data_IF_689095295627
#
_entry.id   IF_689095295627
#
_cell.length_a   1.000
_cell.length_b   1.000
_cell.length_c   1.000
_cell.angle_alpha   90.00
_cell.angle_beta   90.00
_cell.angle_gamma   90.00
#
_symmetry.space_group_name_H-M   'P 1'
#
loop_
_entity.id
_entity.type
_entity.pdbx_description
1 polymer ?
#
# COMPACT_ATOMS: atom_id res chain seq x y z
N UNK A 1 -26.30 1.87 19.13
CA UNK A 1 -26.25 1.09 18.30
C UNK A 1 -26.22 1.59 17.02
N UNK A 2 -24.84 1.50 16.40
CA UNK A 2 -25.05 1.92 15.24
C UNK A 2 -24.13 0.48 14.40
N UNK A 3 -25.25 0.05 13.23
CA UNK A 3 -24.74 -1.15 12.37
C UNK A 3 -23.69 -1.03 11.99
N UNK A 4 -22.51 -2.07 12.42
CA UNK A 4 -21.36 -2.38 11.41
C UNK A 4 -21.63 -3.13 10.14
N UNK A 5 -21.55 -2.13 8.89
CA UNK A 5 -22.47 -1.91 7.80
C UNK A 5 -21.31 -2.41 6.66
N UNK A 6 -21.56 -4.24 6.26
CA UNK A 6 -20.64 -4.50 4.99
C UNK A 6 -21.75 -3.60 3.34
N UNK A 7 -20.86 -2.78 3.31
CA UNK A 7 -21.78 -1.81 1.87
C UNK A 7 -20.31 -2.00 0.49
N UNK A 8 -21.40 -2.10 -0.29
CA UNK A 8 -20.68 -2.53 -1.66
C UNK A 8 -20.87 -1.07 -2.49
N UNK A 9 -19.80 -0.34 -3.11
CA UNK A 9 -19.83 0.53 -3.50
C UNK A 9 -19.53 0.75 -4.86
N UNK A 10 -20.42 1.41 -5.91
CA UNK A 10 -19.39 0.95 -7.63
C UNK A 10 -18.70 1.28 -7.89
N UNK A 11 -17.69 2.77 -7.17
CA UNK A 11 -16.91 3.73 -7.98
C UNK A 11 -15.97 4.07 -7.04
N UNK A 12 -14.16 4.13 -7.61
CA UNK A 12 -13.45 3.96 -6.80
C UNK A 12 -13.65 5.08 -6.05
N UNK A 13 -13.90 6.07 -7.00
CA UNK A 13 -14.09 7.44 -5.65
C UNK A 13 -14.56 7.40 -4.66
N UNK A 14 -15.95 6.66 -4.43
CA UNK A 14 -16.98 6.20 -3.32
C UNK A 14 -15.92 5.98 -2.34
N UNK A 15 -15.24 4.61 -3.15
CA UNK A 15 -14.47 3.98 -1.78
C UNK A 15 -13.19 4.45 -1.16
N UNK A 16 -12.54 5.69 -2.13
CA UNK A 16 -11.81 6.02 -1.92
C UNK A 16 -12.08 7.15 -0.48
N UNK A 17 -13.25 8.18 -0.73
CA UNK A 17 -13.40 8.64 -0.34
C UNK A 17 -14.41 8.46 1.51
N UNK A 18 -14.86 7.13 1.31
CA UNK A 18 -15.14 6.33 2.67
C UNK A 18 -13.87 5.76 3.60
N UNK A 19 -12.77 5.57 2.47
CA UNK A 19 -11.97 5.25 3.28
C UNK A 19 -10.97 6.69 4.06
N UNK A 20 -10.53 7.53 2.96
CA UNK A 20 -10.55 8.36 3.32
C UNK A 20 -11.05 10.24 3.18
N UNK A 21 -11.50 10.14 4.02
CA UNK A 21 -12.83 11.12 4.03
C UNK A 21 -11.60 12.58 4.35
N UNK A 22 -12.17 13.86 3.45
CA UNK A 22 -11.68 14.86 3.45
C UNK A 22 -9.67 14.64 3.51
N UNK A 23 -9.79 13.56 2.61
CA UNK A 23 -8.03 13.91 2.08
C UNK A 23 -7.14 14.93 2.14
N UNK A 24 -7.98 15.93 1.56
CA UNK A 24 -7.54 17.17 0.51
C UNK A 24 -7.07 18.13 2.35
N UNK A 25 -8.02 18.11 3.34
CA UNK A 25 -7.24 18.55 4.55
C UNK A 25 -6.13 17.90 5.36
N UNK A 26 -6.16 16.39 5.36
CA UNK A 26 -4.71 15.64 5.50
C UNK A 26 -3.39 16.33 5.84
N UNK A 27 -3.53 16.90 5.12
CA UNK A 27 -2.04 18.38 4.96
C UNK A 27 -2.19 18.90 6.50
N UNK A 28 -2.90 19.89 7.03
CA UNK A 28 -2.56 20.61 7.69
C UNK A 28 -3.16 20.37 9.31
N UNK A 29 -3.47 18.91 9.53
CA UNK A 29 -3.45 18.67 10.98
C UNK A 29 -2.75 17.30 10.88
N UNK A 30 -1.90 17.01 11.50
CA UNK A 30 -1.08 15.53 12.37
C UNK A 30 -2.20 14.37 12.43
N UNK A 31 -2.63 13.91 11.21
CA UNK A 31 -3.97 12.85 11.13
C UNK A 31 -3.58 11.50 11.51
N UNK A 32 -3.94 11.54 13.06
CA UNK A 32 -3.79 9.85 13.52
C UNK A 32 -4.58 9.01 13.17
N UNK A 33 -6.05 9.48 12.67
CA UNK A 33 -6.72 8.40 11.50
C UNK A 33 -6.03 7.57 10.60
N UNK A 34 -5.53 8.51 10.05
CA UNK A 34 -4.55 7.87 8.58
C UNK A 34 -3.87 6.51 8.89
N UNK A 35 -3.19 6.39 10.40
CA UNK A 35 -2.63 5.43 10.68
C UNK A 35 -3.06 3.61 10.11
N UNK A 36 -4.34 4.04 10.80
CA UNK A 36 -5.26 2.52 11.06
C UNK A 36 -5.83 2.42 9.91
N UNK A 37 -6.10 3.00 8.65
CA UNK A 37 -6.39 2.81 7.60
C UNK A 37 -5.77 2.29 5.93
N UNK A 38 -6.20 1.59 5.25
CA UNK A 38 -5.69 0.98 3.95
C UNK A 38 -6.80 0.65 2.90
N UNK A 39 -6.84 0.91 1.38
CA UNK A 39 -7.07 0.12 0.77
C UNK A 39 -6.41 -0.78 0.39
N UNK A 40 -6.89 -2.29 0.40
CA UNK A 40 -6.19 -3.28 -0.35
C UNK A 40 -6.35 -3.79 -2.06
N UNK A 41 -5.25 -3.97 -2.64
CA UNK A 41 -5.31 -4.37 -3.56
C UNK A 41 -4.47 -5.95 -3.93
N UNK A 42 -5.17 -6.88 -4.94
CA UNK A 42 -4.50 -7.78 -5.74
C UNK A 42 -3.02 -7.48 -5.82
N UNK A 43 -2.50 -6.79 -6.96
CA UNK A 43 -1.04 -6.31 -7.57
C UNK A 43 -0.62 -4.95 -6.77
N UNK A 44 1.10 -4.90 -6.77
CA UNK A 44 1.89 -3.38 -6.46
C UNK A 44 1.02 -2.61 -7.37
N UNK A 45 1.42 -3.03 -8.28
CA UNK A 45 0.84 -1.88 -9.72
C UNK A 45 -0.33 -0.91 -9.59
N UNK A 46 -1.73 -1.48 -9.12
CA UNK A 46 -2.52 -1.08 -8.80
C UNK A 46 -2.82 -0.52 -7.60
N UNK A 47 -1.97 -1.04 -6.30
CA UNK A 47 -1.94 -0.48 -5.29
C UNK A 47 -0.88 1.07 -5.69
N UNK A 48 -0.23 0.80 -6.57
CA UNK A 48 0.46 2.18 -6.92
C UNK A 48 -0.43 2.93 -7.60
N UNK A 49 -1.34 2.63 -8.22
CA UNK A 49 -2.32 3.95 -8.89
C UNK A 49 -3.32 4.30 -7.87
N UNK A 50 -3.75 3.31 -7.27
CA UNK A 50 -4.44 4.24 -6.17
C UNK A 50 -3.76 5.50 -5.08
N UNK A 51 -2.08 4.50 -4.68
CA UNK A 51 -1.49 6.01 -4.26
C UNK A 51 -1.22 6.81 -4.84
N UNK A 52 -0.90 7.20 -5.85
CA UNK A 52 -0.84 8.54 -6.66
C UNK A 52 -1.92 9.26 -6.79
N UNK A 53 -3.20 8.42 -7.17
CA UNK A 53 -4.54 9.18 -7.16
C UNK A 53 -4.96 9.99 -5.82
N UNK A 54 -4.51 9.27 -4.55
CA UNK A 54 -4.54 9.98 -2.88
C UNK A 54 -4.05 11.19 -3.33
N UNK A 55 -2.03 11.13 -3.45
CA UNK A 55 -1.51 11.58 -3.28
C UNK A 55 -2.04 12.90 -3.70
N UNK A 56 -2.37 12.82 -5.19
CA UNK A 56 -2.35 14.17 -6.36
C UNK A 56 -3.93 14.57 -5.29
N UNK A 57 -4.96 14.55 -4.73
CA UNK A 57 -5.81 14.81 -3.99
C UNK A 57 -5.46 15.61 -2.34
N UNK A 58 -4.24 15.29 -1.95
CA UNK A 58 -3.85 16.10 -0.64
C UNK A 58 -3.47 17.41 -1.70
N UNK A 59 -3.77 18.45 -0.73
CA UNK A 59 -3.51 20.01 -0.22
C UNK A 59 -2.43 20.55 -0.38
N UNK A 60 -1.58 20.17 0.02
CA UNK A 60 -0.29 20.03 0.30
C UNK A 60 0.87 20.15 -0.79
N UNK A 61 2.22 21.13 -0.84
CA UNK A 61 2.82 20.87 -2.02
C UNK A 61 3.79 19.84 -2.55
N UNK A 62 3.32 19.18 -3.72
CA UNK A 62 4.12 18.02 -3.88
C UNK A 62 5.83 18.43 -4.24
N UNK A 63 6.81 17.50 -3.96
CA UNK A 63 7.85 17.61 -3.96
C UNK A 63 8.49 16.07 -4.81
N UNK A 64 8.94 16.56 -5.78
CA UNK A 64 9.48 15.81 -6.36
C UNK A 64 11.02 15.49 -6.28
N UNK A 65 11.26 13.94 -5.96
CA UNK A 65 12.83 13.27 -6.11
C UNK A 65 13.37 12.80 -7.03
N UNK A 66 14.03 13.12 -7.38
CA UNK A 66 14.95 12.28 -8.31
C UNK A 66 16.23 11.34 -7.69
N UNK A 67 16.02 9.88 -8.71
CA UNK A 67 17.45 9.26 -8.24
C UNK A 67 18.56 9.34 -8.69
N UNK A 68 19.71 8.90 -8.45
CA UNK A 68 20.94 8.99 -8.88
C UNK A 68 21.19 7.45 -9.27
N UNK A 69 20.97 7.09 -10.79
CA UNK A 69 21.67 5.91 -10.76
C UNK A 69 23.20 5.83 -11.41
N UNK A 70 23.37 4.93 -11.33
CA UNK A 70 24.85 4.26 -11.98
C UNK A 70 24.73 2.65 -11.91
N UNK A 71 25.42 2.37 -13.76
CA UNK A 71 25.58 0.87 -13.60
C UNK A 71 26.70 0.72 -12.66
N UNK A 72 27.27 -0.37 -11.71
CA UNK A 72 28.30 -0.91 -11.16
C UNK A 72 29.55 -1.41 -11.89
N UNK A 73 29.37 -2.00 -13.03
CA UNK A 73 30.69 -2.41 -13.76
C UNK A 73 31.22 -1.29 -15.24
N UNK A 74 32.30 -1.12 -14.90
CA UNK A 74 32.57 0.08 -15.68
C UNK A 74 32.47 -0.25 -17.59
N UNK A 75 32.79 -1.49 -17.97
CA UNK A 75 32.07 -1.67 -19.11
C UNK A 75 30.69 -1.81 -19.71
N UNK A 76 30.15 -2.13 -18.55
CA UNK A 76 28.24 -1.89 -18.82
C UNK A 76 28.34 -0.34 -18.79
N UNK A 77 28.75 0.65 -18.69
CA UNK A 77 28.35 2.09 -18.94
C UNK A 77 28.09 2.71 -20.06
N UNK A 78 28.35 1.96 -21.16
CA UNK A 78 28.88 2.10 -22.51
C UNK A 78 27.85 1.91 -23.27
N UNK A 79 26.62 0.87 -22.79
CA UNK A 79 26.13 -0.08 -22.86
C UNK A 79 24.60 -0.16 -22.26
N UNK A 80 24.28 0.54 -21.16
CA UNK A 80 23.48 0.77 -20.64
C UNK A 80 23.74 2.44 -19.95
N UNK A 81 22.85 3.49 -20.91
CA UNK A 81 22.88 4.67 -20.86
C UNK A 81 21.96 5.11 -19.05
N UNK A 82 22.00 6.32 -18.86
CA UNK A 82 21.55 6.59 -17.68
C UNK A 82 19.86 6.83 -17.79
N UNK A 83 19.49 7.27 -19.00
CA UNK A 83 18.11 7.62 -19.26
C UNK A 83 17.80 6.07 -19.54
N UNK A 84 18.52 5.18 -20.06
CA UNK A 84 17.80 3.50 -20.32
C UNK A 84 17.43 2.95 -18.12
N UNK A 85 18.64 3.32 -17.44
CA UNK A 85 18.39 3.09 -16.05
C UNK A 85 17.05 3.57 -15.26
N UNK A 86 16.87 5.42 -15.99
CA UNK A 86 15.56 5.86 -15.17
C UNK A 86 14.75 5.27 -15.75
N UNK A 87 14.35 4.45 -16.91
CA UNK A 87 13.27 4.10 -17.33
C UNK A 87 12.72 2.30 -16.60
N UNK A 88 14.05 1.75 -15.75
CA UNK A 88 13.73 0.91 -15.40
C UNK A 88 12.86 1.04 -13.52
N UNK A 89 12.11 0.14 -13.88
CA UNK A 89 11.00 -0.10 -12.38
C UNK A 89 11.53 -1.11 -11.95
N UNK A 90 12.43 -1.87 -11.19
CA UNK A 90 12.51 -3.27 -10.52
C UNK A 90 11.63 -3.52 -8.73
N UNK A 91 11.22 -4.44 -8.75
CA UNK A 91 10.16 -4.88 -7.74
C UNK A 91 11.30 -4.66 -6.83
N UNK A 92 10.92 -3.70 -5.26
CA UNK A 92 11.24 -3.62 -4.22
C UNK A 92 12.58 -2.52 -4.42
N UNK A 93 12.44 -1.34 -5.12
CA UNK A 93 12.85 -0.44 -5.33
C UNK A 93 11.93 0.87 -5.60
N UNK A 94 12.53 2.02 -5.36
CA UNK A 94 11.49 3.40 -5.52
C UNK A 94 11.82 3.62 -7.26
N UNK A 95 10.55 4.22 -8.16
CA UNK A 95 10.96 4.61 -9.02
C UNK A 95 11.92 5.76 -9.38
N UNK A 96 12.91 6.03 -10.56
CA UNK A 96 13.06 6.95 -10.81
C UNK A 96 12.77 8.41 -10.33
N UNK A 97 11.66 8.53 -10.36
CA UNK A 97 11.07 9.98 -10.15
C UNK A 97 9.94 9.57 -9.08
N UNK A 98 10.26 10.06 -7.53
CA UNK A 98 9.42 9.57 -6.38
C UNK A 98 8.59 11.40 -5.90
N UNK A 99 7.33 11.09 -6.18
CA UNK A 99 6.75 12.27 -5.77
C UNK A 99 6.09 12.10 -4.39
N UNK A 100 6.41 12.84 -3.14
CA UNK A 100 6.15 13.15 -2.05
C UNK A 100 5.41 14.19 -1.49
N UNK A 101 4.26 14.22 -0.48
CA UNK A 101 3.64 15.55 -0.19
C UNK A 101 3.94 15.05 1.69
N UNK A 102 3.58 16.45 2.02
CA UNK A 102 3.75 16.54 3.46
C UNK A 102 2.29 16.05 4.47
N UNK A 103 2.74 15.26 5.36
CA UNK A 103 1.15 14.42 6.19
C UNK A 103 1.38 13.23 5.07
N UNK A 104 1.56 13.15 3.90
CA UNK A 104 1.48 11.36 3.08
C UNK A 104 1.60 10.06 3.73
N UNK A 105 1.61 9.37 3.88
CA UNK A 105 1.73 8.01 4.74
C UNK A 105 2.60 7.27 3.61
N UNK A 106 3.54 6.85 3.99
CA UNK A 106 4.74 6.19 3.44
C UNK A 106 4.64 4.38 4.27
N UNK A 107 5.81 4.01 3.39
CA UNK A 107 6.57 2.87 3.82
C UNK A 107 7.85 2.16 3.49
N UNK A 108 8.75 1.62 4.34
CA UNK A 108 9.96 1.49 4.28
C UNK A 108 10.01 0.15 3.59
N UNK A 109 10.67 0.42 2.11
CA UNK A 109 11.37 -0.95 1.39
C UNK A 109 12.51 -1.61 1.55
N UNK A 110 13.45 -0.48 2.71
CA UNK A 110 14.71 -1.99 3.13
C UNK A 110 14.73 -1.66 4.92
N UNK A 111 15.08 -2.25 5.16
CA UNK A 111 15.37 -2.20 6.66
C UNK A 111 16.58 -1.19 6.72
N UNK A 112 16.16 0.21 7.83
CA UNK A 112 17.20 1.29 7.82
C UNK A 112 18.43 1.11 9.34
N UNK A 113 17.04 0.08 10.57
CA UNK A 113 17.45 0.25 11.76
C UNK A 113 16.90 -0.71 12.19
N UNK A 114 17.01 -2.13 12.78
CA UNK A 114 16.60 -3.26 12.94
C UNK A 114 16.72 -3.02 14.75
N UNK A 115 15.52 -3.21 15.45
CA UNK A 115 13.93 -3.50 15.17
C UNK A 115 13.41 -2.18 14.89
N UNK A 116 13.50 -1.24 14.97
CA UNK A 116 12.38 0.06 14.76
C UNK A 116 12.20 0.41 13.26
N UNK A 117 13.20 0.26 12.62
CA UNK A 117 12.79 0.91 10.90
C UNK A 117 13.27 -0.43 9.79
N UNK A 118 11.94 -1.30 9.99
CA UNK A 118 12.11 -2.51 9.29
C UNK A 118 11.39 -2.77 8.07
N UNK A 119 11.29 -3.70 6.92
CA UNK A 119 10.76 -3.54 5.69
C UNK A 119 9.06 -2.99 6.28
N UNK A 120 8.36 -2.28 5.45
CA UNK A 120 6.99 -2.52 6.24
C UNK A 120 6.58 -1.37 6.97
N UNK A 121 7.27 -1.55 8.06
CA UNK A 121 7.07 0.06 9.14
C UNK A 121 6.42 1.34 7.78
N UNK A 122 5.16 1.59 8.33
CA UNK A 122 4.12 2.56 8.35
C UNK A 122 4.64 3.82 8.89
N UNK A 123 4.79 4.79 8.04
CA UNK A 123 5.43 6.26 8.65
C UNK A 123 4.34 7.59 8.08
N UNK A 124 4.77 8.49 8.34
CA UNK A 124 4.35 9.83 7.99
C UNK A 124 4.95 10.73 7.92
N UNK A 125 5.39 11.49 6.62
CA UNK A 125 5.65 12.35 6.14
C UNK A 125 5.49 13.54 7.51
N UNK A 126 6.66 14.26 7.92
CA UNK A 126 6.75 15.28 8.55
C UNK A 126 7.39 16.71 8.05
N UNK A 127 8.57 16.67 7.74
CA UNK A 127 8.83 17.47 6.94
C UNK A 127 9.87 16.82 5.24
N UNK A 128 10.21 17.25 4.39
CA UNK A 128 10.88 16.99 3.20
C UNK A 128 11.88 17.79 2.95
N UNK A 129 13.24 17.65 3.13
CA UNK A 129 14.62 17.97 2.86
C UNK A 129 15.53 17.22 1.27
N UNK A 130 15.92 18.18 1.34
CA UNK A 130 16.81 17.57 -0.16
C UNK A 130 17.46 16.05 -0.07
N UNK A 131 18.11 15.77 0.79
CA UNK A 131 18.97 14.36 1.29
C UNK A 131 18.19 13.52 2.56
N UNK A 132 16.87 14.32 3.24
CA UNK A 132 16.51 13.93 3.99
C UNK A 132 15.20 13.94 3.98
N UNK A 133 14.54 13.17 4.72
CA UNK A 133 12.96 13.29 5.12
C UNK A 133 12.78 12.88 6.58
N UNK A 134 12.40 13.58 7.16
CA UNK A 134 11.66 13.65 8.48
C UNK A 134 10.61 12.89 8.86
N UNK A 135 10.13 11.98 9.06
CA UNK A 135 9.31 10.59 9.17
C UNK A 135 8.58 10.70 10.88
N UNK A 136 7.59 10.42 11.08
CA UNK A 136 6.76 10.12 12.34
C UNK A 136 6.23 8.43 12.25
N UNK A 137 6.64 7.39 12.87
CA UNK A 137 6.19 6.13 13.08
C UNK A 137 4.74 5.90 13.31
N UNK A 138 4.26 5.44 12.07
CA UNK A 138 2.71 5.01 12.58
C UNK A 138 2.13 3.81 13.81
N UNK A 139 2.80 3.38 13.98
CA UNK A 139 2.13 1.81 14.21
C UNK A 139 3.47 0.71 14.79
N UNK A 140 3.23 0.43 15.85
CA UNK A 140 4.29 -0.56 17.16
C UNK A 140 4.56 0.13 17.89
N UNK A 141 5.70 -0.53 18.65
CA UNK A 141 6.51 -0.44 19.88
C UNK A 141 7.22 1.00 19.57
N UNK A 142 7.12 1.52 18.38
CA UNK A 142 8.00 2.95 18.38
C UNK A 142 6.96 3.97 17.85
N UNK A 143 5.80 3.60 17.80
CA UNK A 143 4.79 4.85 17.62
C UNK A 143 4.88 6.12 18.22
N UNK A 144 4.89 7.28 17.21
CA UNK A 144 4.49 8.86 17.46
C UNK A 144 6.00 9.44 17.38
N UNK A 145 7.50 8.43 17.36
CA UNK A 145 8.57 8.90 17.22
C UNK A 145 8.76 9.08 15.94
N UNK A 146 9.82 10.27 16.17
CA UNK A 146 10.05 11.20 14.75
C UNK A 146 11.54 10.69 14.47
N UNK A 147 11.67 9.95 13.28
CA UNK A 147 13.18 9.47 12.67
C UNK A 147 13.32 9.92 11.53
N UNK A 148 14.59 10.08 11.06
CA UNK A 148 15.15 10.52 9.59
C UNK A 148 15.30 9.28 8.73
N UNK A 149 14.91 9.29 7.12
CA UNK A 149 15.06 8.92 6.28
C UNK A 149 16.07 9.17 5.34
N UNK A 150 17.76 8.81 4.91
CA UNK A 150 18.32 9.45 4.34
C UNK A 150 18.00 8.33 2.86
N UNK A 151 18.54 9.09 1.66
CA UNK A 151 18.78 8.71 0.44
C UNK A 151 20.09 7.36 0.87
N UNK A 152 19.75 6.01 0.50
CA UNK A 152 20.43 5.00 0.12
C UNK A 152 20.54 4.66 -1.13
N UNK A 153 22.11 4.12 -1.25
CA UNK A 153 22.40 2.78 -2.69
C UNK A 153 21.04 1.70 -2.31
N UNK A 154 20.63 1.46 -3.91
CA UNK A 154 19.74 0.40 -3.80
C UNK A 154 20.44 -0.24 -5.21
N UNK A 155 20.34 -1.94 -4.96
CA UNK A 155 20.67 -2.49 -5.62
C UNK A 155 19.41 -3.46 -6.27
N UNK A 156 19.16 -3.69 -7.42
CA UNK A 156 17.87 -4.82 -7.82
C UNK A 156 18.33 -5.71 -7.68
N UNK A 157 17.61 -6.88 -7.38
CA UNK A 157 18.21 -8.36 -7.28
C UNK A 157 17.91 -9.03 -9.08
N UNK A 158 16.74 -8.23 -9.72
CA UNK A 158 16.15 -8.99 -10.65
C UNK A 158 16.30 -8.38 -11.93
N UNK A 159 18.04 -8.05 -12.02
CA UNK A 159 18.37 -7.27 -13.39
C UNK A 159 19.16 -7.82 -14.09
N UNK A 160 18.94 -8.65 -15.63
CA UNK A 160 20.18 -9.25 -16.08
C UNK A 160 21.59 -8.76 -15.92
N UNK A 161 21.82 -6.86 -15.44
CA UNK A 161 23.05 -6.41 -15.32
C UNK A 161 22.73 -5.82 -13.64
N UNK A 162 23.94 -5.22 -12.98
CA UNK A 162 23.62 -4.73 -11.95
C UNK A 162 24.13 -3.22 -12.16
N UNK A 163 22.82 -2.58 -11.27
CA UNK A 163 23.09 -1.10 -11.30
C UNK A 163 23.19 -0.68 -9.91
N UNK A 164 23.03 0.18 -9.15
CA UNK A 164 22.88 1.12 -8.07
C UNK A 164 21.96 2.16 -8.47
N UNK A 165 20.81 2.28 -7.43
CA UNK A 165 19.88 3.68 -7.57
C UNK A 165 20.26 4.05 -6.57
N UNK A 166 20.67 5.34 -6.09
CA UNK A 166 20.49 6.02 -5.11
C UNK A 166 19.18 7.27 -4.88
N UNK A 167 18.79 6.51 -3.90
CA UNK A 167 16.91 7.14 -3.50
C UNK A 167 16.82 7.00 -2.00
N UNK A 168 15.33 7.56 -1.98
CA UNK A 168 14.71 7.69 -0.12
C UNK A 168 13.96 5.85 -0.61
N UNK A 169 14.64 4.94 0.35
CA UNK A 169 14.01 3.36 0.28
C UNK A 169 12.58 3.92 0.81
N UNK A 170 11.50 4.29 -0.04
CA UNK A 170 10.04 4.40 0.70
C UNK A 170 9.13 4.64 -0.47
N UNK A 171 7.95 4.17 -0.20
CA UNK A 171 6.60 4.10 -1.35
C UNK A 171 5.49 5.21 -0.30
N UNK A 172 4.59 5.46 -1.25
CA UNK A 172 3.68 5.94 -0.57
C UNK A 172 2.78 4.70 -0.38
N UNK A 173 1.43 4.70 0.79
CA UNK A 173 1.42 3.70 1.70
C UNK A 173 0.01 4.26 1.70
N UNK A 174 -1.07 4.49 1.00
CA UNK A 174 -2.68 4.58 1.44
C UNK A 174 -3.49 3.11 0.36
N UNK A 175 -2.60 2.72 -0.20
CA UNK A 175 -2.51 1.22 -0.61
C UNK A 175 -1.60 0.22 -0.71
N UNK A 176 -2.43 -1.22 -0.35
CA UNK A 176 -1.16 -2.11 -0.04
C UNK A 176 -2.02 -3.14 -0.55
N UNK A 177 -1.05 -3.87 -1.00
CA UNK A 177 -1.26 -5.12 -1.55
C UNK A 177 -2.01 -6.53 -0.63
N UNK A 178 -2.75 -6.82 -0.76
CA UNK A 178 -3.16 -8.50 0.36
C UNK A 178 -2.19 -8.92 0.90
N UNK A 179 -1.06 -9.43 0.32
CA UNK A 179 -0.22 -10.11 0.48
C UNK A 179 0.25 -9.43 1.90
N UNK A 180 0.80 -8.17 1.69
CA UNK A 180 1.38 -7.42 2.52
C UNK A 180 0.60 -7.20 4.10
N UNK A 181 -0.68 -7.35 4.03
CA UNK A 181 -1.73 -6.74 5.13
C UNK A 181 -1.51 -8.22 6.36
N UNK A 182 -1.02 -9.28 5.75
CA UNK A 182 -0.98 -10.02 6.83
C UNK A 182 -0.05 -9.57 7.99
N UNK A 183 -0.28 -9.81 9.08
CA UNK A 183 0.11 -9.25 10.27
C UNK A 183 -0.71 -7.76 10.85
N UNK A 184 -0.70 -6.73 9.91
CA UNK A 184 -1.31 -5.82 10.49
C UNK A 184 -3.12 -5.43 10.97
N UNK A 185 -2.34 -4.46 11.69
CA UNK A 185 -3.98 -4.10 12.28
C UNK A 185 -4.68 -3.11 11.98
N UNK A 186 -5.55 -3.05 11.38
CA UNK A 186 -6.31 -2.19 10.41
C UNK A 186 -7.59 -1.73 10.72
N UNK A 187 -7.91 -0.84 11.29
CA UNK A 187 -9.65 -0.23 11.78
C UNK A 187 -10.54 -0.07 10.25
N UNK A 188 -9.84 0.35 9.51
CA UNK A 188 -11.19 1.18 8.48
C UNK A 188 -10.10 0.05 6.81
N UNK A 189 -10.78 -0.55 5.87
CA UNK A 189 -10.21 -1.12 5.36
C UNK A 189 -11.35 -0.90 4.20
N UNK A 190 -10.33 -0.42 2.89
CA UNK A 190 -10.97 -0.71 1.68
C UNK A 190 -10.66 -1.94 1.09
N UNK A 191 -11.76 -2.56 0.22
CA UNK A 191 -11.18 -4.14 -0.97
C UNK A 191 -11.70 -3.17 -1.92
N UNK A 192 -10.59 -3.59 -2.73
CA UNK A 192 -10.85 -3.39 -4.93
C UNK A 192 -10.39 -4.51 -5.19
N UNK A 193 -11.44 -5.47 -5.59
CA UNK A 193 -11.07 -6.40 -6.59
C UNK A 193 -11.66 -6.02 -8.00
N UNK A 194 -11.67 -4.93 -8.85
CA UNK A 194 -11.95 -4.86 -9.94
C UNK A 194 -10.83 -5.72 -10.57
N UNK A 195 -9.78 -6.36 -10.45
CA UNK A 195 -8.81 -6.59 -11.01
C UNK A 195 -8.88 -8.55 -9.75
N UNK A 196 -8.44 -9.31 -10.74
CA UNK A 196 -9.01 -10.84 -10.15
C UNK A 196 -7.28 -10.92 -9.20
N UNK A 197 -7.44 -11.45 -8.36
CA UNK A 197 -7.20 -12.22 -7.01
C UNK A 197 -6.15 -13.45 -7.99
N UNK A 198 -4.89 -13.49 -7.76
CA UNK A 198 -3.63 -14.66 -8.72
C UNK A 198 -3.47 -15.36 -7.78
N UNK A 199 -3.80 -15.15 -6.51
CA UNK A 199 -3.09 -16.32 -5.82
C UNK A 199 -4.74 -17.30 -5.19
N UNK A 200 -4.66 -18.48 -4.29
CA UNK A 200 -5.23 -18.97 -3.52
C UNK A 200 -5.15 -18.65 -2.30
N UNK A 201 -6.56 -18.51 -1.66
CA UNK A 201 -6.51 -17.57 -0.71
C UNK A 201 -6.26 -15.81 -0.13
N UNK A 202 -6.05 -15.70 -1.18
CA UNK A 202 -5.69 -14.21 -1.75
C UNK A 202 -7.25 -13.02 -0.84
N UNK A 203 -8.36 -13.50 -1.85
CA UNK A 203 -9.62 -13.61 -0.94
C UNK A 203 -9.93 -13.60 0.19
N UNK A 204 -9.63 -14.45 1.13
CA UNK A 204 -10.01 -15.31 2.35
C UNK A 204 -9.03 -14.10 3.16
N UNK A 205 -7.42 -13.99 2.71
CA UNK A 205 -6.69 -13.05 3.87
C UNK A 205 -7.01 -11.64 3.60
N UNK A 206 -7.97 -11.07 2.42
CA UNK A 206 -8.42 -9.74 2.26
C UNK A 206 -9.87 -9.43 3.12
N UNK A 207 -10.47 -10.72 3.25
CA UNK A 207 -11.80 -10.75 3.75
C UNK A 207 -11.48 -11.19 5.76
N UNK A 208 -10.47 -11.40 6.05
CA UNK A 208 -10.15 -11.81 7.42
C UNK A 208 -9.38 -10.74 7.71
N UNK A 209 -8.51 -9.84 7.39
CA UNK A 209 -8.88 -8.49 7.39
C UNK A 209 -9.30 -7.59 7.85
N UNK A 210 -10.84 -7.91 7.86
CA UNK A 210 -11.85 -6.70 7.59
C UNK A 210 -12.96 -7.15 8.40
N UNK A 211 -12.86 -8.74 9.50
CA UNK A 211 -13.01 -8.90 10.14
C UNK A 211 -12.88 -8.84 11.67
N UNK A 212 -11.76 -8.38 12.03
CA UNK A 212 -11.12 -8.29 13.40
C UNK A 212 -11.14 -6.65 14.13
N UNK A 213 -11.58 -5.84 13.51
CA UNK A 213 -11.87 -4.66 14.35
C UNK A 213 -13.23 -3.87 13.92
N UNK A 214 -14.12 -3.45 15.31
CA UNK A 214 -15.05 -2.86 15.03
C UNK A 214 -14.74 -1.25 14.27
N UNK A 215 -15.93 -0.85 13.15
CA UNK A 215 -15.98 -0.06 12.75
C UNK A 215 -15.54 0.27 11.16
N UNK A 216 -16.93 0.17 10.09
CA UNK A 216 -17.07 0.74 8.53
C UNK A 216 -16.15 -0.57 7.71
N UNK A 217 -16.99 -0.76 6.27
CA UNK A 217 -16.37 -1.29 5.59
C UNK A 217 -17.58 -0.90 4.28
N UNK A 218 -16.16 -0.39 3.03
CA UNK A 218 -16.74 -0.36 1.69
C UNK A 218 -15.74 -1.14 0.85
N UNK A 219 -16.29 -1.78 -0.26
CA UNK A 219 -16.25 -2.79 -0.77
C UNK A 219 -16.47 -2.00 -2.48
N UNK A 220 -15.83 -1.84 -3.08
CA UNK A 220 -16.42 -1.70 -4.41
C UNK A 220 -17.14 -2.82 -5.02
N UNK A 221 -17.82 -2.63 -5.91
CA UNK A 221 -18.92 -3.73 -6.71
C UNK A 221 -18.73 -4.73 -7.29
N UNK A 222 -18.95 -6.02 -6.69
CA UNK A 222 -18.64 -7.26 -7.18
C UNK A 222 -18.82 -7.90 -8.19
N UNK A 223 -17.85 -7.18 -9.57
CA UNK A 223 -17.61 -7.58 -10.66
C UNK A 223 -16.75 -9.15 -10.40
N UNK A 224 -15.70 -9.02 -9.08
CA UNK A 224 -15.31 -10.52 -8.83
C UNK A 224 -15.92 -11.72 -8.20
N UNK A 225 -17.31 -11.19 -8.04
CA UNK A 225 -17.87 -12.52 -7.80
C UNK A 225 -18.66 -13.33 -8.81
N UNK A 226 -18.50 -12.32 -9.89
CA UNK A 226 -18.88 -13.12 -11.26
C UNK A 226 -17.70 -14.07 -11.95
N UNK A 227 -16.28 -13.65 -11.10
CA UNK A 227 -15.30 -14.05 -12.04
C UNK A 227 -14.05 -15.15 -11.21
N UNK A 228 -15.08 -15.81 -9.70
CA UNK A 228 -14.38 -17.43 -9.33
C UNK A 228 -15.44 -17.81 -8.14
N UNK A 229 -16.83 -17.75 -8.76
CA UNK A 229 -17.33 -18.55 -7.90
C UNK A 229 -17.78 -19.43 -9.37
N UNK A 230 -17.48 -20.57 -9.82
CA UNK A 230 -18.85 -21.88 -10.37
C UNK A 230 -19.49 -21.34 -9.61
N UNK A 231 -20.66 -21.56 -10.59
CA UNK A 231 -22.09 -21.01 -10.21
C UNK A 231 -22.41 -21.82 -9.36
N UNK A 232 -22.21 -22.18 -7.75
CA UNK A 232 -22.76 -23.15 -6.75
C UNK A 232 -22.32 -22.51 -5.63
N UNK A 233 -21.49 -21.54 -5.30
CA UNK A 233 -20.59 -20.88 -4.22
C UNK A 233 -21.33 -19.28 -3.77
N UNK A 234 -21.98 -18.56 -4.92
CA UNK A 234 -23.02 -17.04 -4.60
C UNK A 234 -23.97 -17.49 -3.49
N UNK A 235 -24.50 -18.05 -3.12
CA UNK A 235 -25.20 -18.66 -2.14
C UNK A 235 -24.69 -18.72 -1.03
N UNK A 236 -23.62 -19.18 -1.16
CA UNK A 236 -22.59 -19.98 -0.03
C UNK A 236 -21.55 -18.76 0.72
N UNK A 237 -21.24 -18.00 -0.27
CA UNK A 237 -20.36 -16.50 0.12
C UNK A 237 -21.06 -15.76 0.77
N UNK A 238 -22.42 -15.88 0.37
CA UNK A 238 -23.58 -14.80 1.35
C UNK A 238 -24.13 -15.58 2.17
N UNK A 239 -24.31 -16.70 2.62
CA UNK A 239 -24.42 -17.44 3.65
C UNK A 239 -23.09 -17.35 4.78
N UNK A 240 -22.17 -17.29 4.44
CA UNK A 240 -20.93 -17.05 5.44
C UNK A 240 -21.06 -15.90 5.73
N UNK A 241 -20.70 -14.59 4.64
CA UNK A 241 -20.88 -13.40 5.11
C UNK A 241 -22.14 -12.83 6.34
N UNK A 242 -23.41 -13.59 5.96
CA UNK A 242 -24.57 -13.22 6.54
C UNK A 242 -24.59 -14.18 7.73
N UNK A 243 -23.91 -15.46 8.65
CA UNK A 243 -24.16 -16.25 9.33
C UNK A 243 -23.27 -16.24 10.59
N UNK A 244 -22.21 -15.31 10.29
CA UNK A 244 -20.96 -14.78 11.09
C UNK A 244 -20.07 -16.62 11.56
N UNK A 245 -20.90 -17.27 11.09
CA UNK A 245 -20.23 -18.70 11.93
C UNK A 245 -19.41 -19.55 10.84
N UNK A 246 -18.34 -19.09 10.67
CA UNK A 246 -16.73 -18.78 10.23
C UNK A 246 -16.07 -20.56 10.10
N UNK A 247 -16.47 -21.16 11.41
CA UNK A 247 -16.00 -22.28 11.93
C UNK A 247 -16.44 -23.91 11.43
N UNK A 248 -17.83 -23.80 10.21
CA UNK A 248 -18.60 -25.21 10.34
C UNK A 248 -18.69 -25.53 8.60
N UNK A 249 -18.58 -24.83 8.11
CA UNK A 249 -18.70 -25.44 6.24
C UNK A 249 -17.32 -25.03 5.29
N UNK A 250 -15.88 -25.44 5.37
CA UNK A 250 -14.99 -25.44 5.24
C UNK A 250 -14.69 -26.48 4.73
N UNK A 251 -15.17 -27.85 4.83
CA UNK A 251 -14.84 -29.35 4.43
C UNK A 251 -15.18 -29.57 3.10
N UNK A 252 -15.78 -28.22 1.94
CA UNK A 252 -16.23 -29.09 1.00
C UNK A 252 -15.51 -28.01 -0.33
N UNK A 253 -14.30 -27.23 0.08
CA UNK A 253 -13.57 -26.93 -0.78
C UNK A 253 -12.07 -27.09 -0.60
N UNK A 254 -11.89 -28.38 -1.14
CA UNK A 254 -10.70 -28.61 -1.37
C UNK A 254 -10.65 -29.61 -2.58
#
# INVERSE_FOLDING_TARGET
MSCIGFEIVPELITLTDKIYPNIDKAGNNCSSWLKERSILKPTNEQAHCINNFLLEKISTEQIRYESADTVTELKDAVHYPVEFLHSLDPPGIPPHILHIKISAPIMLLRNLNPPKLCIGTRLQVKALQKNVIEVMIFTGQYEGETVFVPRIPLIPSNCHFRFKRLHFPIKVCYAVTINKTQGQSLKMTGIDLRNDCFSHGQLYVACSRVSLCSFGLSCMELRCVHCLIKTDALDQLQQVILTKDWQLRFAVIT
#
